data_IF_503803982854
#
_entry.id   IF_503803982854
#
_cell.length_a   1.000
_cell.length_b   1.000
_cell.length_c   1.000
_cell.angle_alpha   90.00
_cell.angle_beta   90.00
_cell.angle_gamma   90.00
#
_symmetry.space_group_name_H-M   'P 1'
#
loop_
_entity.id
_entity.type
_entity.pdbx_description
1 polymer ?
#
# COMPACT_ATOMS: atom_id res chain seq x y z
N UNK A 1 -0.61 6.97 6.79
CA UNK A 1 0.10 8.13 5.80
C UNK A 1 0.78 6.57 4.41
N UNK A 2 0.48 7.69 3.34
CA UNK A 2 0.81 6.48 2.10
C UNK A 2 2.05 6.12 2.14
N UNK A 3 3.13 7.00 2.70
CA UNK A 3 4.26 6.86 2.64
C UNK A 3 5.09 5.59 3.72
N UNK A 4 4.07 5.67 4.70
CA UNK A 4 4.32 4.27 5.40
C UNK A 4 3.89 3.14 4.89
N UNK A 5 3.21 3.46 4.08
CA UNK A 5 2.43 1.74 2.99
C UNK A 5 3.35 1.47 2.19
N UNK A 6 4.06 2.57 1.13
CA UNK A 6 5.48 1.81 0.34
C UNK A 6 6.13 1.10 1.24
N UNK A 7 6.92 1.90 2.57
CA UNK A 7 7.92 1.39 3.17
C UNK A 7 7.27 0.23 3.55
N UNK A 8 6.26 0.04 3.97
CA UNK A 8 5.94 -1.44 4.43
C UNK A 8 5.87 -2.54 3.89
N UNK A 9 5.68 -2.39 2.05
CA UNK A 9 5.67 -3.46 0.69
C UNK A 9 6.70 -3.21 0.43
N UNK A 10 7.92 -2.86 0.74
CA UNK A 10 9.22 -2.93 0.46
C UNK A 10 10.09 -4.30 1.77
N UNK A 11 9.27 -4.34 2.54
CA UNK A 11 9.62 -5.24 3.96
C UNK A 11 8.66 -6.44 3.89
N UNK A 12 8.02 -6.56 2.59
CA UNK A 12 7.17 -7.73 2.29
C UNK A 12 8.38 -8.92 1.46
N UNK A 13 8.68 -10.06 2.28
CA UNK A 13 9.32 -10.87 2.03
C UNK A 13 8.85 -11.51 0.46
N UNK A 14 10.29 -11.46 -0.67
CA UNK A 14 9.92 -11.78 -2.04
C UNK A 14 9.30 -13.40 -2.44
N UNK A 15 9.29 -14.70 -1.60
CA UNK A 15 8.23 -15.57 -1.24
C UNK A 15 6.76 -14.93 -1.78
N UNK A 16 6.61 -14.14 -0.75
CA UNK A 16 5.30 -13.64 -0.44
C UNK A 16 4.75 -13.03 -1.97
N UNK A 17 5.61 -11.88 -2.19
CA UNK A 17 5.55 -11.34 -3.50
C UNK A 17 5.26 -12.26 -4.45
N UNK A 18 5.94 -12.77 -4.91
CA UNK A 18 6.11 -14.40 -5.92
C UNK A 18 4.82 -15.08 -5.86
N UNK A 19 4.14 -15.19 -4.87
CA UNK A 19 3.25 -16.01 -4.53
C UNK A 19 1.91 -15.22 -5.22
N UNK A 20 1.83 -13.75 -4.75
CA UNK A 20 0.83 -13.10 -4.96
C UNK A 20 1.17 -12.08 -6.06
N UNK A 21 1.88 -12.31 -7.29
CA UNK A 21 1.53 -11.55 -8.53
C UNK A 21 0.87 -10.05 -9.32
N UNK A 22 -0.56 -10.79 -8.54
CA UNK A 22 -1.54 -9.71 -8.87
C UNK A 22 -1.43 -8.49 -7.95
N UNK A 23 -0.98 -8.29 -7.02
CA UNK A 23 -0.53 -7.16 -6.53
C UNK A 23 0.65 -6.57 -6.98
N UNK A 24 0.32 -5.18 -7.42
CA UNK A 24 1.66 -4.42 -8.06
C UNK A 24 2.67 -3.89 -6.69
N UNK A 25 3.02 -5.28 -6.41
CA UNK A 25 4.49 -4.90 -5.18
C UNK A 25 5.16 -3.76 -6.00
N UNK A 26 5.57 -3.19 -6.86
CA UNK A 26 6.70 -2.13 -7.56
C UNK A 26 5.62 -1.22 -7.65
N UNK A 27 4.45 -0.72 -7.86
CA UNK A 27 3.77 0.30 -7.99
C UNK A 27 3.53 0.97 -6.22
N UNK A 28 2.83 0.08 -5.48
CA UNK A 28 2.99 0.48 -3.80
C UNK A 28 4.17 0.40 -3.69
N UNK A 29 5.62 0.29 -3.91
CA UNK A 29 6.55 0.67 -2.72
C UNK A 29 7.34 1.68 -3.68
N UNK A 30 6.53 1.80 -5.00
CA UNK A 30 6.60 3.63 -5.52
C UNK A 30 6.13 4.21 -4.98
N UNK A 31 4.88 3.99 -4.24
CA UNK A 31 3.88 4.78 -3.89
C UNK A 31 4.32 6.23 -3.36
N UNK A 32 6.01 5.97 -2.67
CA UNK A 32 6.11 7.58 -1.95
C UNK A 32 7.16 8.14 -3.36
N UNK A 33 7.67 7.38 -3.92
CA UNK A 33 8.32 8.38 -5.18
C UNK A 33 7.49 9.18 -6.17
N UNK A 34 5.79 8.57 -6.42
CA UNK A 34 4.22 9.13 -6.52
C UNK A 34 4.74 10.60 -6.03
N UNK A 35 4.39 10.20 -4.75
CA UNK A 35 4.27 11.22 -3.66
C UNK A 35 5.11 12.68 -3.85
N UNK A 36 6.18 11.70 -3.67
CA UNK A 36 7.54 12.79 -3.85
C UNK A 36 7.79 13.93 -5.01
N UNK A 37 7.33 12.92 -6.59
CA UNK A 37 7.13 13.73 -7.67
C UNK A 37 6.18 14.31 -7.75
N UNK A 38 4.79 13.66 -7.36
CA UNK A 38 4.07 14.63 -7.53
C UNK A 38 3.45 15.69 -6.96
N UNK A 39 4.24 16.21 -5.63
CA UNK A 39 4.69 17.33 -4.88
C UNK A 39 5.23 18.34 -5.94
N UNK A 40 5.92 18.21 -7.23
CA UNK A 40 6.23 19.03 -8.18
C UNK A 40 6.13 19.82 -8.85
N UNK A 41 4.65 19.08 -9.70
CA UNK A 41 3.74 19.41 -10.73
C UNK A 41 2.21 19.08 -9.85
N UNK A 42 1.75 19.69 -9.28
CA UNK A 42 0.74 19.92 -8.91
C UNK A 42 -0.55 19.31 -9.83
N UNK A 43 -0.64 18.07 -9.96
CA UNK A 43 -1.72 17.77 -10.67
C UNK A 43 -2.50 16.85 -9.60
N UNK A 44 -3.60 17.30 -8.86
CA UNK A 44 -4.76 16.89 -7.86
C UNK A 44 -5.15 15.93 -8.68
N UNK A 45 -5.65 15.39 -10.18
CA UNK A 45 -6.44 14.63 -10.31
C UNK A 45 -5.33 13.40 -10.14
N UNK A 46 -4.10 13.43 -10.59
CA UNK A 46 -3.28 12.34 -10.52
C UNK A 46 -3.29 11.41 -9.25
N UNK A 47 -3.49 12.44 -7.65
CA UNK A 47 -3.38 12.51 -6.48
C UNK A 47 -5.26 12.29 -5.81
N UNK A 48 -5.82 12.62 -6.36
CA UNK A 48 -7.12 12.33 -6.73
C UNK A 48 -7.56 10.68 -7.11
N UNK A 49 -7.28 10.30 -8.08
CA UNK A 49 -7.28 8.88 -8.71
C UNK A 49 -6.61 8.06 -7.77
N UNK A 50 -5.32 8.26 -7.31
CA UNK A 50 -5.13 7.59 -6.37
C UNK A 50 -5.51 6.79 -5.37
N UNK A 51 -6.21 7.81 -4.71
CA UNK A 51 -7.24 8.25 -3.40
C UNK A 51 -8.29 7.25 -4.05
N UNK A 52 -9.08 7.73 -4.61
CA UNK A 52 -10.71 7.07 -5.19
C UNK A 52 -10.44 5.54 -5.55
N UNK A 53 -9.28 5.38 -6.65
CA UNK A 53 -9.70 3.96 -7.94
C UNK A 53 -8.44 3.42 -6.90
N UNK A 54 -7.21 3.74 -6.77
CA UNK A 54 -5.95 2.61 -6.64
C UNK A 54 -6.05 2.32 -5.11
N UNK A 55 -6.41 2.62 -3.99
CA UNK A 55 -6.20 2.38 -2.83
C UNK A 55 -7.10 1.66 -2.18
N UNK A 56 -8.05 1.28 -2.62
CA UNK A 56 -10.00 1.02 -2.62
C UNK A 56 -9.17 -0.82 -2.84
N UNK A 57 -8.80 -0.42 -4.35
CA UNK A 57 -8.31 -1.69 -4.93
C UNK A 57 -6.97 -2.21 -4.57
N UNK A 58 -6.18 -1.66 -4.35
CA UNK A 58 -5.00 -2.53 -3.28
C UNK A 58 -5.54 -3.17 -1.68
N UNK A 59 -6.14 -2.34 -0.93
CA UNK A 59 -6.98 -2.67 0.14
C UNK A 59 -7.84 -4.10 0.04
N UNK A 60 -8.51 -4.34 -1.24
CA UNK A 60 -9.14 -5.47 -1.00
C UNK A 60 -7.84 -6.98 -1.60
N UNK A 61 -7.10 -6.38 -1.84
CA UNK A 61 -5.87 -6.91 -2.75
C UNK A 61 -4.68 -7.90 -0.86
N UNK A 62 -4.82 -6.60 -0.41
CA UNK A 62 -4.07 -6.60 0.36
C UNK A 62 -4.97 -7.84 1.41
N UNK A 63 -6.16 -7.69 1.96
CA UNK A 63 -7.34 -7.93 2.60
C UNK A 63 -6.98 -9.99 2.38
N UNK A 64 -7.33 -9.68 0.72
CA UNK A 64 -7.57 -11.12 0.29
C UNK A 64 -6.23 -11.80 0.31
N UNK A 65 -4.48 -10.77 0.65
CA UNK A 65 -3.67 -11.70 0.94
C UNK A 65 -3.32 -12.33 2.92
N UNK A 66 -4.03 -11.14 2.81
CA UNK A 66 -4.07 -11.32 4.61
C UNK A 66 -5.04 -12.66 5.27
N UNK A 67 -5.87 -13.02 4.72
CA UNK A 67 -6.76 -14.10 4.26
C UNK A 67 -6.25 -15.47 4.08
N UNK A 68 -5.50 -15.59 2.90
CA UNK A 68 -4.85 -16.56 2.07
C UNK A 68 -2.90 -16.82 2.88
N UNK A 69 -3.03 -15.64 3.80
CA UNK A 69 -1.93 -16.28 4.24
C UNK A 69 -1.82 -16.71 5.87
N UNK A 70 -3.09 -16.37 6.20
CA UNK A 70 -3.80 -16.59 7.64
C UNK A 70 -3.32 -15.49 8.73
N UNK A 71 -2.95 -14.39 8.30
CA UNK A 71 -2.70 -12.99 8.83
C UNK A 71 -4.06 -12.45 9.64
N UNK A 72 -4.15 -12.14 10.72
CA UNK A 72 -5.37 -11.60 11.28
C UNK A 72 -5.00 -10.24 11.88
N UNK A 73 -5.98 -9.32 10.67
CA UNK A 73 -5.64 -7.92 10.76
C UNK A 73 -6.28 -7.47 11.96
N UNK A 74 -5.51 -7.09 12.75
CA UNK A 74 -6.19 -5.91 13.59
C UNK A 74 -7.00 -5.10 13.25
N UNK A 75 -8.29 -5.15 13.52
CA UNK A 75 -9.88 -4.18 13.04
C UNK A 75 -9.40 -2.55 12.99
N UNK A 76 -10.21 -2.23 12.24
CA UNK A 76 -9.52 -1.01 11.32
C UNK A 76 -9.72 0.01 13.25
N UNK A 77 -9.83 -0.40 13.91
CA UNK A 77 -9.44 0.59 15.22
C UNK A 77 -8.57 0.62 16.00
N UNK A 78 -7.33 -0.13 15.26
CA UNK A 78 -6.13 -0.74 15.95
C UNK A 78 -4.98 0.40 15.05
N UNK A 79 -5.04 2.03 16.15
CA UNK A 79 -4.35 2.79 15.97
C UNK A 79 -3.04 2.00 16.28
N UNK A 80 -2.02 2.47 14.82
CA UNK A 80 -0.54 1.97 14.97
C UNK A 80 0.06 2.39 16.12
N UNK A 81 0.94 1.92 16.89
CA UNK A 81 1.66 2.51 18.12
C UNK A 81 2.41 3.71 18.01
N UNK A 82 2.18 4.69 18.30
CA UNK A 82 2.90 6.31 17.89
C UNK A 82 4.36 5.71 18.07
N UNK A 83 5.40 6.15 17.16
CA UNK A 83 6.70 6.07 17.16
C UNK A 83 7.28 6.69 18.28
N UNK A 84 8.00 5.76 19.35
CA UNK A 84 8.49 6.06 20.17
C UNK A 84 9.41 6.97 20.07
#
# INVERSE_FOLDING_TARGET
NLELLGEAAKKIPEDVRRRHPDIPWRNVAGLRDILAHSYFAVDDEVLWDVVEHHLPDLLARLEALCDAEGIDLPGPDATPPGPA
#
